data_IF_332083588461
#
_entry.id   IF_332083588461
#
_cell.length_a   1.000
_cell.length_b   1.000
_cell.length_c   1.000
_cell.angle_alpha   90.00
_cell.angle_beta   90.00
_cell.angle_gamma   90.00
#
_symmetry.space_group_name_H-M   'P 1'
#
loop_
_entity.id
_entity.type
_entity.pdbx_description
1 polymer ?
#
# COMPACT_ATOMS: atom_id res chain seq x y z
N UNK A 1 -28.36 5.21 28.42
CA UNK A 1 -29.28 3.95 28.55
C UNK A 1 -28.20 2.78 27.71
N UNK A 2 -28.18 2.03 28.59
CA UNK A 2 -27.67 0.64 28.52
C UNK A 2 -26.79 0.23 27.23
N UNK A 3 -24.98 0.16 27.45
CA UNK A 3 -24.66 -0.38 27.17
C UNK A 3 -25.13 -1.59 27.06
N UNK A 4 -24.66 -2.42 26.08
CA UNK A 4 -25.03 -4.11 26.32
C UNK A 4 -23.64 -4.33 26.00
N UNK A 5 -23.56 -5.07 27.14
CA UNK A 5 -22.42 -6.21 27.85
C UNK A 5 -22.65 -7.27 26.92
N UNK A 6 -22.24 -7.37 25.51
CA UNK A 6 -21.79 -8.38 24.54
C UNK A 6 -20.65 -9.02 24.47
N UNK A 7 -20.21 -9.49 25.04
CA UNK A 7 -18.82 -10.64 25.08
C UNK A 7 -18.28 -11.15 25.91
N UNK A 8 -18.57 -11.03 27.13
CA UNK A 8 -17.80 -12.07 28.18
C UNK A 8 -18.13 -13.33 28.36
N UNK A 9 -18.18 -14.47 27.98
CA UNK A 9 -18.84 -15.90 27.91
C UNK A 9 -18.82 -16.38 29.60
N UNK A 10 -17.95 -15.49 30.63
CA UNK A 10 -18.20 -16.17 32.55
C UNK A 10 -18.12 -15.26 33.04
N UNK A 11 -19.56 -14.83 33.49
CA UNK A 11 -19.35 -13.44 34.30
C UNK A 11 -18.44 -13.81 35.89
N UNK A 12 -18.22 -13.08 36.87
CA UNK A 12 -17.30 -13.08 37.86
C UNK A 12 -18.61 -14.23 39.02
N UNK A 13 -20.25 -13.90 38.91
CA UNK A 13 -20.89 -15.11 39.54
C UNK A 13 -20.27 -16.61 39.43
N UNK A 14 -20.45 -16.53 37.68
CA UNK A 14 -20.01 -18.13 37.06
C UNK A 14 -18.62 -18.42 37.79
N UNK A 15 -17.49 -17.54 37.95
CA UNK A 15 -16.58 -18.28 38.32
C UNK A 15 -16.64 -18.14 39.84
N UNK A 16 -17.12 -17.53 40.46
CA UNK A 16 -17.54 -17.76 42.09
C UNK A 16 -18.04 -19.42 42.18
N UNK A 17 -19.10 -19.37 41.24
CA UNK A 17 -19.84 -20.87 41.22
C UNK A 17 -18.70 -22.03 41.38
N UNK A 18 -18.03 -21.56 40.26
CA UNK A 18 -17.49 -22.95 39.52
C UNK A 18 -16.28 -23.32 40.73
N UNK A 19 -15.37 -21.98 41.37
CA UNK A 19 -14.39 -22.52 42.28
C UNK A 19 -15.02 -23.23 43.21
N UNK A 20 -16.11 -22.35 44.30
CA UNK A 20 -16.87 -23.07 45.79
C UNK A 20 -17.37 -24.37 44.54
N UNK A 21 -17.69 -25.34 44.06
CA UNK A 21 -17.76 -26.33 43.61
C UNK A 21 -16.87 -27.24 43.21
N UNK A 22 -15.43 -26.84 43.10
CA UNK A 22 -14.55 -27.04 42.95
C UNK A 22 -13.78 -27.46 44.18
N UNK A 23 -14.16 -26.59 45.57
CA UNK A 23 -13.76 -27.13 47.03
C UNK A 23 -14.41 -28.18 47.62
N UNK A 24 -16.14 -27.87 47.01
CA UNK A 24 -16.97 -28.71 47.72
C UNK A 24 -17.68 -29.46 46.81
N UNK A 25 -17.16 -30.34 46.10
CA UNK A 25 -17.83 -31.58 45.09
C UNK A 25 -18.86 -32.26 45.45
N UNK A 26 -19.72 -32.25 46.81
CA UNK A 26 -20.53 -33.14 47.27
C UNK A 26 -21.17 -31.85 47.85
N UNK A 27 -21.33 -31.12 47.75
CA UNK A 27 -22.13 -29.48 48.53
C UNK A 27 -24.01 -30.62 47.98
N UNK A 28 -24.70 -30.59 48.81
CA UNK A 28 -25.95 -30.34 48.10
C UNK A 28 -26.87 -29.09 47.86
N UNK A 29 -27.63 -29.01 47.00
CA UNK A 29 -27.72 -27.30 46.07
C UNK A 29 -28.36 -26.44 47.46
N UNK A 30 -29.46 -27.22 48.19
CA UNK A 30 -29.28 -26.48 49.68
C UNK A 30 -28.56 -25.54 50.48
N UNK A 31 -27.68 -26.89 50.43
CA UNK A 31 -26.45 -25.90 51.50
C UNK A 31 -25.09 -24.71 50.20
N UNK A 32 -25.43 -25.32 49.15
CA UNK A 32 -24.63 -24.62 48.75
C UNK A 32 -24.73 -23.24 48.38
N UNK A 33 -26.02 -23.06 47.97
CA UNK A 33 -26.44 -21.79 48.14
C UNK A 33 -26.33 -20.27 49.05
N UNK A 34 -25.74 -20.88 50.55
CA UNK A 34 -25.69 -20.47 51.79
C UNK A 34 -24.04 -20.17 51.21
N UNK A 35 -22.98 -20.97 50.97
CA UNK A 35 -22.03 -21.56 50.45
C UNK A 35 -21.28 -20.46 49.81
N UNK A 36 -22.28 -20.09 48.75
CA UNK A 36 -22.18 -19.33 47.24
C UNK A 36 -22.58 -17.52 47.58
N UNK A 37 -22.90 -17.65 49.23
CA UNK A 37 -23.78 -16.04 49.56
C UNK A 37 -24.66 -15.78 48.21
N UNK A 38 -25.49 -16.36 47.32
CA UNK A 38 -26.39 -16.16 46.29
C UNK A 38 -27.63 -16.89 46.50
N UNK A 39 -28.60 -15.87 46.30
CA UNK A 39 -29.75 -16.46 45.49
C UNK A 39 -30.07 -17.41 45.44
N UNK A 40 -30.68 -18.86 45.97
CA UNK A 40 -30.86 -20.18 45.17
C UNK A 40 -31.08 -20.18 43.37
N UNK A 41 -31.39 -19.19 43.34
CA UNK A 41 -32.15 -19.25 41.88
C UNK A 41 -31.12 -19.05 40.72
N UNK A 42 -30.03 -17.77 41.57
CA UNK A 42 -28.69 -17.24 40.33
C UNK A 42 -28.02 -18.50 40.92
N UNK A 43 -27.51 -19.14 41.82
CA UNK A 43 -26.62 -20.16 41.44
C UNK A 43 -27.17 -21.48 40.42
N UNK A 44 -28.81 -21.10 40.37
CA UNK A 44 -29.23 -22.27 39.61
C UNK A 44 -28.94 -22.07 37.91
N UNK A 45 -29.25 -20.86 38.08
CA UNK A 45 -28.87 -20.34 36.28
C UNK A 45 -27.11 -20.18 36.07
N UNK A 46 -26.26 -20.37 37.36
CA UNK A 46 -24.79 -19.71 37.30
C UNK A 46 -24.54 -21.47 36.61
N UNK A 47 -24.94 -22.52 37.48
CA UNK A 47 -24.52 -23.93 37.34
C UNK A 47 -24.85 -24.02 35.78
N UNK A 48 -26.07 -23.93 35.68
CA UNK A 48 -26.70 -24.14 33.60
C UNK A 48 -25.89 -23.08 33.08
N UNK A 49 -25.30 -22.14 33.01
CA UNK A 49 -24.57 -22.11 32.64
C UNK A 49 -22.72 -22.05 32.29
N UNK A 50 -22.23 -22.83 33.42
CA UNK A 50 -21.27 -23.68 33.55
C UNK A 50 -21.50 -24.87 32.93
N UNK A 51 -22.45 -25.49 32.51
CA UNK A 51 -22.71 -26.71 32.04
C UNK A 51 -22.91 -26.59 30.83
N UNK A 52 -23.35 -25.12 30.57
CA UNK A 52 -23.49 -25.43 28.80
C UNK A 52 -22.05 -25.30 28.11
N UNK A 53 -20.94 -24.58 29.21
CA UNK A 53 -19.85 -24.22 28.82
C UNK A 53 -18.87 -25.40 29.05
N UNK A 54 -19.28 -26.81 29.59
CA UNK A 54 -18.80 -27.67 29.57
C UNK A 54 -17.81 -28.05 30.86
N UNK A 55 -17.86 -26.73 31.88
CA UNK A 55 -17.47 -26.70 33.06
C UNK A 55 -17.92 -27.36 34.63
N UNK A 56 -19.02 -27.81 34.06
CA UNK A 56 -20.05 -28.75 35.08
C UNK A 56 -21.05 -29.79 34.23
N UNK A 57 -20.60 -30.88 35.47
CA UNK A 57 -21.59 -31.72 34.60
C UNK A 57 -22.42 -32.57 35.62
N UNK A 58 -23.37 -32.59 35.29
CA UNK A 58 -24.76 -33.09 36.17
C UNK A 58 -25.13 -34.91 36.30
N UNK A 59 -24.89 -35.02 37.59
CA UNK A 59 -24.51 -36.46 38.27
C UNK A 59 -25.84 -36.70 38.91
N UNK A 60 -26.22 -38.42 38.90
CA UNK A 60 -27.24 -38.28 40.44
C UNK A 60 -26.99 -37.79 41.90
N UNK A 61 -26.06 -37.83 42.09
CA UNK A 61 -25.85 -37.10 43.53
C UNK A 61 -25.26 -35.50 43.15
N UNK A 62 -25.26 -34.90 42.37
CA UNK A 62 -25.29 -33.39 42.35
C UNK A 62 -24.41 -32.93 41.22
N UNK A 63 -24.46 -31.65 40.85
CA UNK A 63 -23.03 -31.52 40.39
C UNK A 63 -21.58 -30.99 40.43
N UNK A 64 -21.07 -31.86 39.43
CA UNK A 64 -19.76 -31.98 39.13
C UNK A 64 -18.52 -30.89 38.18
N UNK A 65 -17.94 -30.86 39.05
CA UNK A 65 -16.67 -29.41 38.48
C UNK A 65 -16.28 -30.58 37.62
N UNK A 66 -16.02 -30.23 36.43
CA UNK A 66 -14.82 -30.74 35.05
C UNK A 66 -13.93 -29.53 34.95
N UNK A 67 -12.75 -29.91 34.40
CA UNK A 67 -11.14 -29.11 34.49
C UNK A 67 -11.17 -28.41 33.43
N UNK A 68 -10.97 -26.91 33.19
CA UNK A 68 -11.21 -25.78 32.55
C UNK A 68 -10.74 -25.88 31.15
N UNK A 69 -9.55 -26.90 30.78
CA UNK A 69 -9.00 -27.26 29.90
C UNK A 69 -9.63 -28.00 28.94
N UNK A 70 -10.90 -28.65 29.12
CA UNK A 70 -11.84 -29.26 28.60
C UNK A 70 -12.81 -28.29 27.84
N UNK A 71 -13.26 -27.89 28.93
CA UNK A 71 -13.87 -26.95 28.61
C UNK A 71 -13.68 -25.68 27.48
N UNK A 72 -12.57 -25.28 27.68
CA UNK A 72 -11.57 -24.65 26.50
C UNK A 72 -11.31 -25.05 25.29
N UNK A 73 -11.10 -26.25 25.52
CA UNK A 73 -11.00 -27.04 23.99
C UNK A 73 -12.23 -27.25 22.78
N UNK A 74 -13.22 -27.26 23.61
CA UNK A 74 -14.74 -27.57 22.99
C UNK A 74 -15.13 -25.86 22.32
N UNK A 75 -15.02 -24.90 23.50
CA UNK A 75 -15.05 -23.88 23.33
C UNK A 75 -14.54 -23.51 21.92
N UNK A 76 -13.33 -23.31 21.83
CA UNK A 76 -12.15 -23.19 20.79
C UNK A 76 -12.12 -24.10 19.98
N UNK A 77 -12.64 -25.31 19.73
CA UNK A 77 -12.91 -25.88 18.34
C UNK A 77 -14.03 -25.49 18.01
N UNK A 78 -15.32 -24.76 18.53
CA UNK A 78 -16.69 -24.48 17.89
C UNK A 78 -16.38 -23.05 17.62
N UNK A 79 -15.34 -22.38 17.61
CA UNK A 79 -15.33 -21.02 17.63
C UNK A 79 -14.33 -20.98 15.92
N UNK A 80 -13.60 -22.19 16.40
CA UNK A 80 -12.63 -22.59 14.92
C UNK A 80 -13.40 -22.69 13.85
N UNK A 81 -14.71 -23.71 13.82
CA UNK A 81 -15.66 -24.31 13.17
C UNK A 81 -16.21 -23.00 12.32
N UNK A 82 -16.32 -21.91 12.89
CA UNK A 82 -17.52 -20.69 12.67
C UNK A 82 -16.45 -19.70 12.22
N UNK A 83 -15.31 -20.06 12.45
CA UNK A 83 -14.34 -18.63 11.64
C UNK A 83 -14.37 -19.33 10.15
N UNK A 84 -13.51 -20.87 9.79
CA UNK A 84 -13.64 -21.57 8.86
C UNK A 84 -15.33 -21.23 8.03
N UNK A 85 -16.40 -21.69 8.67
CA UNK A 85 -17.41 -21.04 7.89
C UNK A 85 -17.05 -19.99 7.40
N UNK A 86 -17.37 -19.20 8.28
CA UNK A 86 -17.42 -17.41 8.01
C UNK A 86 -16.20 -17.22 6.48
N UNK A 87 -15.02 -17.52 6.74
CA UNK A 87 -13.59 -17.22 5.78
C UNK A 87 -14.37 -18.14 4.41
N UNK A 88 -14.68 -19.86 4.30
CA UNK A 88 -15.41 -19.82 3.53
C UNK A 88 -16.32 -18.91 2.57
N UNK A 89 -17.44 -18.53 3.49
CA UNK A 89 -18.71 -17.63 3.06
C UNK A 89 -17.96 -16.21 2.29
N UNK A 90 -17.20 -15.87 2.94
CA UNK A 90 -16.57 -14.52 2.45
C UNK A 90 -15.71 -15.20 1.12
N UNK A 91 -14.72 -16.19 0.91
CA UNK A 91 -14.16 -16.50 -0.11
C UNK A 91 -15.38 -17.16 -1.42
N UNK A 92 -16.24 -17.59 -1.23
CA UNK A 92 -17.33 -17.77 -2.21
C UNK A 92 -17.97 -16.47 -2.45
N UNK A 93 -18.67 -15.70 -1.86
CA UNK A 93 -18.90 -14.25 -2.04
C UNK A 93 -17.99 -13.81 -3.04
N UNK A 94 -16.71 -13.53 -2.64
CA UNK A 94 -15.74 -12.88 -3.70
C UNK A 94 -16.01 -13.44 -4.90
N UNK A 95 -14.95 -14.79 -4.93
CA UNK A 95 -15.51 -15.51 -6.29
C UNK A 95 -16.45 -15.23 -6.84
N UNK A 96 -17.58 -15.16 -6.46
CA UNK A 96 -19.05 -14.65 -7.17
C UNK A 96 -18.67 -13.34 -7.84
N UNK A 97 -18.62 -12.62 -7.08
CA UNK A 97 -18.16 -11.49 -7.63
C UNK A 97 -17.43 -11.46 -8.64
N UNK A 98 -16.24 -12.04 -8.18
CA UNK A 98 -15.19 -11.86 -9.33
C UNK A 98 -16.25 -12.43 -10.86
N UNK A 99 -17.02 -13.74 -10.63
CA UNK A 99 -18.04 -14.12 -11.75
C UNK A 99 -18.39 -13.09 -12.64
N UNK A 100 -18.72 -12.19 -11.61
CA UNK A 100 -19.80 -11.05 -12.67
C UNK A 100 -19.02 -10.28 -13.15
N UNK A 101 -17.41 -9.94 -13.17
CA UNK A 101 -16.95 -9.10 -13.48
C UNK A 101 -17.24 -9.12 -15.25
N UNK A 102 -16.99 -10.30 -15.63
CA UNK A 102 -16.91 -11.11 -17.10
C UNK A 102 -18.47 -9.96 -17.82
N UNK A 103 -19.84 -10.49 -17.64
CA UNK A 103 -20.77 -9.97 -18.09
C UNK A 103 -20.97 -8.65 -17.64
N UNK A 104 -20.40 -8.26 -16.51
CA UNK A 104 -20.96 -6.58 -16.76
C UNK A 104 -19.69 -6.10 -17.47
N UNK A 105 -18.63 -6.22 -17.57
CA UNK A 105 -17.81 -5.81 -18.82
C UNK A 105 -18.54 -5.84 -19.98
N UNK A 106 -19.02 -6.85 -20.04
CA UNK A 106 -19.65 -6.90 -21.59
C UNK A 106 -21.06 -6.12 -21.87
N UNK A 107 -21.71 -6.37 -20.85
CA UNK A 107 -23.07 -4.92 -21.00
C UNK A 107 -22.80 -3.85 -20.45
N UNK A 108 -21.51 -3.20 -20.57
CA UNK A 108 -20.97 -2.01 -20.51
C UNK A 108 -20.45 -1.98 -21.72
N UNK A 109 -19.77 -3.10 -22.19
CA UNK A 109 -19.10 -2.83 -23.90
C UNK A 109 -20.31 -2.61 -24.75
N UNK A 110 -21.82 -2.92 -24.60
CA UNK A 110 -22.54 -3.01 -25.45
C UNK A 110 -23.23 -1.41 -25.40
N UNK A 111 -23.30 -1.01 -23.88
CA UNK A 111 -24.02 0.35 -23.90
C UNK A 111 -23.22 1.65 -24.13
N UNK A 112 -22.02 1.90 -24.17
CA UNK A 112 -21.07 2.83 -24.61
C UNK A 112 -20.63 2.42 -25.79
N UNK A 113 -21.44 3.39 -27.07
CA UNK A 113 -20.51 4.13 -28.13
C UNK A 113 -19.24 4.37 -28.40
N UNK A 114 -18.42 4.74 -27.01
CA UNK A 114 -16.95 4.83 -26.96
C UNK A 114 -16.83 3.25 -26.09
N UNK A 115 -16.38 2.29 -26.72
CA UNK A 115 -15.72 0.80 -26.81
C UNK A 115 -14.36 1.32 -25.57
N UNK A 116 -14.15 0.88 -24.77
CA UNK A 116 -12.91 0.76 -24.42
C UNK A 116 -12.23 2.09 -23.74
N UNK A 117 -12.47 2.82 -23.15
CA UNK A 117 -12.19 4.01 -22.47
C UNK A 117 -13.54 4.40 -21.56
N UNK A 118 -13.65 4.77 -20.19
CA UNK A 118 -14.52 4.71 -19.11
C UNK A 118 -13.66 6.01 -17.95
N UNK A 119 -14.21 6.62 -17.70
CA UNK A 119 -13.87 8.04 -16.93
C UNK A 119 -14.16 7.60 -15.60
N UNK A 120 -12.95 8.19 -14.13
CA UNK A 120 -13.56 7.27 -13.04
C UNK A 120 -13.11 8.48 -12.32
N UNK A 121 -14.42 9.15 -11.83
CA UNK A 121 -14.36 10.03 -10.72
C UNK A 121 -13.94 9.66 -9.28
N UNK A 122 -13.03 10.76 -8.43
CA UNK A 122 -13.28 10.52 -7.38
C UNK A 122 -11.88 9.56 -6.79
N UNK A 123 -11.08 10.00 -5.79
CA UNK A 123 -9.80 9.24 -5.50
C UNK A 123 -10.33 7.83 -4.95
N UNK A 124 -11.71 7.71 -4.25
CA UNK A 124 -11.93 6.71 -4.00
C UNK A 124 -11.66 5.40 -4.51
N UNK A 125 -12.73 6.37 -5.87
CA UNK A 125 -13.03 4.88 -6.86
C UNK A 125 -11.68 4.70 -7.66
N UNK A 126 -11.01 5.32 -7.85
CA UNK A 126 -9.69 5.65 -8.55
C UNK A 126 -8.45 4.51 -7.53
N UNK A 127 -9.06 4.00 -6.51
CA UNK A 127 -8.29 2.81 -5.81
C UNK A 127 -9.04 1.81 -5.84
N UNK A 128 -9.95 1.80 -5.34
CA UNK A 128 -10.78 1.00 -5.85
C UNK A 128 -10.41 -0.48 -7.10
N UNK A 129 -10.76 0.70 -8.60
CA UNK A 129 -10.20 0.46 -9.39
C UNK A 129 -8.84 0.07 -10.03
N UNK A 130 -7.80 0.50 -9.31
CA UNK A 130 -6.55 0.31 -9.26
C UNK A 130 -6.41 -0.90 -8.90
N UNK A 131 -6.73 -1.24 -7.56
CA UNK A 131 -6.63 -1.82 -6.40
C UNK A 131 -7.34 -3.65 -7.27
N UNK A 132 -8.13 -3.12 -7.90
CA UNK A 132 -8.78 -4.29 -8.71
C UNK A 132 -8.38 -4.91 -9.81
N UNK A 133 -7.65 -3.97 -10.76
CA UNK A 133 -6.68 -4.52 -11.91
C UNK A 133 -5.33 -5.51 -11.06
N UNK A 134 -4.47 -4.51 -10.07
CA UNK A 134 -3.63 -5.15 -9.71
C UNK A 134 -3.69 -6.61 -9.48
N UNK A 135 -5.07 -6.42 -8.54
CA UNK A 135 -5.66 -7.81 -8.26
C UNK A 135 -5.69 -9.01 -9.19
N UNK A 136 -6.77 -8.77 -10.03
CA UNK A 136 -6.41 -9.24 -11.87
C UNK A 136 -5.18 -9.60 -12.51
N UNK A 137 -4.21 -9.13 -12.34
CA UNK A 137 -2.49 -9.06 -13.29
C UNK A 137 -1.77 -10.49 -12.93
N UNK A 138 -2.05 -11.11 -14.06
CA UNK A 138 -1.49 -12.20 -13.90
C UNK A 138 0.26 -12.22 -14.53
N UNK A 139 0.47 -11.77 -15.52
CA UNK A 139 1.67 -11.56 -16.41
C UNK A 139 2.44 -10.27 -16.17
N UNK A 140 1.81 -8.85 -16.11
CA UNK A 140 2.97 -8.28 -16.28
C UNK A 140 2.24 -6.46 -15.40
N UNK A 141 3.20 -5.73 -14.53
CA UNK A 141 2.70 -4.68 -14.53
C UNK A 141 3.71 -3.77 -14.51
N UNK A 142 3.31 -2.44 -15.24
CA UNK A 142 4.17 -1.55 -15.98
C UNK A 142 3.85 -0.12 -15.44
N UNK A 143 4.60 0.53 -14.60
CA UNK A 143 3.98 1.61 -14.10
C UNK A 143 5.01 3.06 -14.34
N UNK A 144 4.46 4.29 -14.43
CA UNK A 144 5.24 5.62 -14.76
C UNK A 144 4.89 6.57 -13.74
N UNK A 145 5.62 6.74 -12.91
CA UNK A 145 5.44 7.16 -11.13
C UNK A 145 5.94 8.56 -11.60
N UNK A 146 5.72 9.54 -10.81
CA UNK A 146 5.86 11.08 -11.40
C UNK A 146 6.42 11.66 -9.93
N UNK A 147 7.44 12.27 -9.84
CA UNK A 147 7.75 13.29 -8.66
C UNK A 147 7.13 13.94 -8.06
N UNK A 148 5.63 14.77 -8.32
CA UNK A 148 4.69 14.75 -7.38
C UNK A 148 4.15 14.16 -6.72
N UNK A 149 3.91 12.76 -6.62
CA UNK A 149 2.84 12.33 -5.93
C UNK A 149 3.63 10.74 -4.83
N UNK A 150 4.93 10.92 -5.32
CA UNK A 150 5.29 9.80 -4.45
C UNK A 150 5.34 10.40 -3.01
N UNK A 151 5.10 11.52 -2.79
CA UNK A 151 5.30 12.43 -0.95
C UNK A 151 3.85 12.03 -0.41
N UNK A 152 3.24 12.76 -1.54
CA UNK A 152 1.39 12.92 -1.45
C UNK A 152 0.40 11.99 -1.04
N UNK A 153 0.67 10.68 -2.19
CA UNK A 153 0.12 9.91 -2.21
C UNK A 153 0.04 8.19 -2.33
N UNK A 154 0.74 8.13 -1.50
CA UNK A 154 1.08 6.54 -0.73
C UNK A 154 0.14 5.65 -1.12
N UNK A 155 -1.40 6.31 -1.80
CA UNK A 155 -3.32 5.94 -1.79
C UNK A 155 -3.19 5.38 -3.48
N UNK A 156 -1.66 4.85 -4.47
CA UNK A 156 -2.03 4.74 -5.88
C UNK A 156 -1.25 3.24 -6.04
N UNK A 157 -0.40 3.15 -5.51
CA UNK A 157 -0.10 1.86 -4.97
C UNK A 157 1.07 1.04 -3.82
N UNK A 158 0.23 0.55 -3.00
CA UNK A 158 0.76 0.56 -1.92
C UNK A 158 1.94 -0.69 -2.20
N UNK A 159 2.94 -0.32 -1.31
CA UNK A 159 4.12 -1.60 -1.18
C UNK A 159 3.69 -3.14 -0.88
N UNK A 160 2.25 -3.42 -0.36
CA UNK A 160 2.01 -4.56 0.10
C UNK A 160 1.16 -5.33 -1.27
N UNK A 161 0.99 -4.11 -2.30
CA UNK A 161 0.30 -4.70 -4.23
C UNK A 161 1.96 -5.12 -4.51
N UNK A 162 2.72 -4.70 -4.59
CA UNK A 162 4.19 -5.08 -5.29
C UNK A 162 4.79 -6.48 -4.61
N UNK A 163 4.47 -6.36 -3.13
CA UNK A 163 4.90 -7.58 -2.72
C UNK A 163 3.61 -9.19 -3.48
N UNK A 164 2.27 -8.72 -3.22
CA UNK A 164 1.72 -9.61 -3.98
C UNK A 164 1.93 -9.69 -5.10
N UNK A 165 1.95 -9.22 -6.27
CA UNK A 165 2.41 -8.78 -7.65
C UNK A 165 3.44 -9.92 -7.45
N UNK A 166 4.64 -9.81 -7.35
CA UNK A 166 6.05 -10.19 -7.17
C UNK A 166 5.94 -11.62 -6.74
N UNK A 167 5.25 -12.40 -5.87
CA UNK A 167 4.49 -12.78 -4.73
C UNK A 167 4.09 -14.12 -6.12
N UNK A 168 3.42 -13.65 -6.90
CA UNK A 168 2.24 -14.68 -8.01
C UNK A 168 2.88 -14.21 -9.00
N UNK A 169 4.76 -13.80 -9.40
CA UNK A 169 5.55 -14.26 -10.59
C UNK A 169 4.92 -13.06 -11.36
N UNK A 170 4.12 -12.18 -11.26
CA UNK A 170 3.83 -11.08 -12.14
C UNK A 170 5.06 -10.58 -12.53
N UNK A 171 5.27 -10.14 -13.47
CA UNK A 171 6.35 -8.96 -13.73
C UNK A 171 6.36 -7.76 -13.78
N UNK A 172 6.73 -6.90 -12.74
CA UNK A 172 6.71 -5.47 -12.55
C UNK A 172 7.84 -4.69 -13.09
N UNK A 173 7.37 -3.81 -13.40
CA UNK A 173 8.97 -2.47 -14.16
C UNK A 173 8.26 -1.32 -13.97
N UNK A 174 8.93 -0.54 -13.65
CA UNK A 174 8.66 1.34 -13.29
C UNK A 174 9.76 1.73 -13.51
N UNK A 175 9.20 2.77 -14.17
CA UNK A 175 9.39 4.47 -14.67
C UNK A 175 9.28 5.54 -13.69
N UNK A 176 10.47 5.64 -13.31
CA UNK A 176 9.96 7.43 -12.02
C UNK A 176 11.15 8.46 -12.66
N UNK A 177 10.87 9.45 -12.10
CA UNK A 177 11.97 10.61 -12.87
C UNK A 177 13.13 10.76 -11.87
N UNK A 178 13.88 10.91 -11.99
CA UNK A 178 15.79 11.26 -11.56
C UNK A 178 15.37 12.15 -10.05
N UNK A 179 14.78 12.64 -9.98
CA UNK A 179 14.15 13.89 -8.52
C UNK A 179 14.13 12.79 -7.68
N UNK A 180 13.65 11.37 -7.65
CA UNK A 180 13.02 10.56 -7.13
C UNK A 180 13.86 9.82 -6.30
N UNK A 181 15.59 9.80 -6.71
CA UNK A 181 16.79 9.28 -6.35
C UNK A 181 17.55 9.75 -4.75
N UNK A 182 16.82 11.34 -4.22
CA UNK A 182 17.16 12.25 -3.62
C UNK A 182 15.96 11.49 -2.41
N UNK A 183 15.12 10.77 -2.27
CA UNK A 183 14.32 10.47 -1.46
C UNK A 183 14.48 9.27 -0.55
N UNK A 184 14.98 9.22 0.59
CA UNK A 184 15.34 8.04 1.28
C UNK A 184 14.11 6.73 1.49
N UNK A 185 13.34 7.24 1.67
CA UNK A 185 12.18 6.25 1.32
C UNK A 185 11.59 5.74 0.29
N UNK A 186 11.53 6.51 -0.39
CA UNK A 186 11.62 6.00 -2.12
C UNK A 186 12.89 4.79 -2.61
N UNK A 187 13.97 5.30 -2.01
CA UNK A 187 15.00 4.19 -1.98
C UNK A 187 15.18 2.85 -1.72
N UNK A 188 14.40 2.76 -0.58
CA UNK A 188 14.03 1.69 0.22
C UNK A 188 13.17 0.85 -0.19
N UNK A 189 11.89 1.43 -1.04
CA UNK A 189 10.86 0.79 -1.64
C UNK A 189 11.28 0.13 -2.69
N UNK A 190 12.65 0.73 -4.28
CA UNK A 190 12.80 0.70 -4.86
C UNK A 190 13.78 -0.78 -4.77
N UNK A 191 14.85 -0.76 -3.54
CA UNK A 191 15.34 -1.46 -2.99
C UNK A 191 15.06 -3.30 -3.01
N UNK A 192 13.76 -2.46 -1.58
CA UNK A 192 12.85 -4.15 -1.64
C UNK A 192 12.06 -4.73 -3.35
N UNK A 193 11.73 -3.92 -4.13
CA UNK A 193 11.17 -4.22 -5.46
C UNK A 193 11.88 -4.74 -5.76
N UNK A 194 13.36 -4.56 -6.32
CA UNK A 194 14.51 -5.33 -6.36
C UNK A 194 14.63 -6.40 -6.44
N UNK A 195 14.84 -6.73 -4.96
CA UNK A 195 14.85 -8.02 -3.80
C UNK A 195 14.12 -8.90 -4.89
N UNK A 196 12.81 -8.38 -4.89
CA UNK A 196 11.38 -9.40 -5.19
C UNK A 196 11.45 -9.56 -6.94
N UNK A 197 12.53 -9.04 -7.23
CA UNK A 197 12.50 -9.15 -8.41
C UNK A 197 11.65 -8.26 -9.73
N UNK A 198 11.51 -7.37 -9.27
CA UNK A 198 10.74 -5.86 -9.65
C UNK A 198 12.16 -5.19 -11.15
N UNK A 199 11.42 -4.40 -11.76
CA UNK A 199 13.03 -3.75 -12.04
C UNK A 199 12.41 -2.24 -12.27
N UNK A 200 13.25 -2.02 -11.69
CA UNK A 200 13.06 0.07 -11.54
C UNK A 200 14.26 0.81 -12.10
N UNK A 201 13.34 1.54 -12.81
CA UNK A 201 14.51 2.83 -13.76
C UNK A 201 14.09 4.05 -13.29
N UNK A 202 15.11 4.75 -14.27
CA UNK A 202 15.16 5.75 -14.31
C UNK A 202 15.36 6.63 -15.73
N UNK A 203 14.63 8.14 -15.67
CA UNK A 203 14.33 9.24 -16.87
C UNK A 203 14.32 10.37 -16.22
N UNK A 204 14.82 11.54 -17.22
CA UNK A 204 15.13 13.23 -16.24
C UNK A 204 13.86 13.67 -16.12
N UNK A 205 12.68 12.89 -17.12
CA UNK A 205 11.08 13.80 -17.31
C UNK A 205 10.22 12.65 -17.59
N UNK A 206 9.24 12.25 -16.23
CA UNK A 206 8.05 11.17 -16.66
C UNK A 206 6.67 12.45 -17.18
N UNK A 207 6.04 12.00 -18.43
CA UNK A 207 5.10 13.01 -19.00
C UNK A 207 3.97 12.93 -18.17
N UNK A 208 3.65 11.73 -17.67
CA UNK A 208 2.44 11.60 -16.98
C UNK A 208 2.23 10.36 -16.31
N UNK A 209 1.59 10.17 -15.30
CA UNK A 209 1.27 9.24 -14.42
C UNK A 209 0.86 8.00 -15.82
N UNK A 210 1.57 6.53 -15.68
CA UNK A 210 0.65 5.57 -16.68
C UNK A 210 0.65 4.32 -15.74
N UNK A 211 -0.43 3.84 -15.89
CA UNK A 211 -0.18 2.10 -15.09
C UNK A 211 -0.89 1.39 -16.08
N UNK A 212 -0.05 0.38 -16.82
CA UNK A 212 -0.61 -1.10 -17.36
C UNK A 212 -0.74 -2.05 -16.99
N UNK A 213 -1.79 -3.09 -16.69
CA UNK A 213 -1.84 -4.34 -16.60
C UNK A 213 -2.16 -4.94 -18.00
N UNK A 214 -1.07 -6.48 -17.92
CA UNK A 214 -1.18 -7.56 -18.87
C UNK A 214 -1.69 -7.29 -20.01
N UNK A 215 -0.71 -6.03 -20.43
CA UNK A 215 -1.10 -5.30 -21.95
C UNK A 215 -2.71 -5.47 -22.31
N UNK A 216 -3.60 -5.09 -21.88
CA UNK A 216 -4.94 -5.19 -21.78
C UNK A 216 -5.79 -4.31 -20.83
N UNK A 217 -5.07 -3.56 -20.21
CA UNK A 217 -5.63 -2.73 -19.41
C UNK A 217 -4.55 -1.52 -18.79
N UNK A 218 -5.19 -0.30 -19.32
CA UNK A 218 -4.10 1.09 -18.65
C UNK A 218 -5.18 1.71 -17.99
N UNK A 219 -4.06 2.70 -17.26
CA UNK A 219 -4.99 3.91 -16.21
C UNK A 219 -4.19 4.74 -15.82
N UNK A 220 -4.82 6.04 -16.74
CA UNK A 220 -4.23 7.58 -16.54
C UNK A 220 -4.91 8.11 -15.50
N UNK A 221 -4.12 9.67 -15.20
CA UNK A 221 -4.90 10.20 -14.82
C UNK A 221 -6.20 11.15 -15.80
N UNK A 222 -7.27 11.88 -15.46
CA UNK A 222 -8.31 12.28 -15.87
C UNK A 222 -7.80 13.89 -16.77
N UNK A 223 -6.74 14.16 -15.86
CA UNK A 223 -6.22 15.70 -15.75
C UNK A 223 -5.21 15.39 -15.07
N UNK A 224 -3.67 15.50 -15.77
CA UNK A 224 -2.30 15.16 -15.80
C UNK A 224 -1.97 16.35 -14.60
N UNK A 225 -2.31 17.37 -14.62
CA UNK A 225 -1.68 18.36 -13.66
C UNK A 225 -2.39 18.55 -12.53
N UNK A 226 -3.78 17.57 -12.54
CA UNK A 226 -4.91 17.53 -11.34
C UNK A 226 -5.32 15.96 -11.27
N UNK A 227 -4.45 15.27 -10.77
CA UNK A 227 -4.74 14.02 -10.36
C UNK A 227 -5.60 13.53 -9.95
N UNK A 228 -5.69 14.19 -8.37
CA UNK A 228 -6.86 14.43 -7.81
C UNK A 228 -8.05 14.03 -8.00
N UNK A 229 -8.59 14.90 -9.57
CA UNK A 229 -10.01 15.28 -10.15
C UNK A 229 -10.67 13.02 -11.13
N UNK A 230 -9.49 12.63 -10.86
CA UNK A 230 -9.86 11.58 -11.39
C UNK A 230 -9.05 10.73 -12.26
N UNK A 231 -9.33 9.62 -12.61
CA UNK A 231 -8.47 8.62 -13.58
C UNK A 231 -9.49 8.11 -15.16
N UNK A 232 -8.95 7.79 -16.31
CA UNK A 232 -9.29 7.28 -17.41
C UNK A 232 -8.85 5.65 -17.13
N UNK A 233 -9.58 4.41 -17.13
CA UNK A 233 -8.99 3.75 -17.73
C UNK A 233 -9.63 3.44 -19.26
N UNK A 234 -8.26 2.63 -19.71
CA UNK A 234 -8.55 2.46 -21.32
C UNK A 234 -8.38 0.85 -21.19
N UNK A 235 -9.09 0.25 -22.22
CA UNK A 235 -9.33 -0.89 -22.46
C UNK A 235 -9.00 -1.38 -23.90
N UNK A 236 -9.33 -0.20 -24.91
CA UNK A 236 -9.73 -0.69 -26.32
C UNK A 236 -7.93 -0.81 -26.53
N UNK A 237 -7.86 -2.31 -27.00
CA UNK A 237 -6.57 -3.09 -27.30
C UNK A 237 -5.41 -1.95 -28.20
N UNK A 238 -6.35 -1.40 -28.90
CA UNK A 238 -5.07 -0.49 -30.23
C UNK A 238 -4.48 0.77 -29.39
N UNK A 239 -5.31 1.35 -28.52
CA UNK A 239 -4.77 2.82 -27.29
C UNK A 239 -3.91 1.92 -26.35
N UNK A 240 -4.20 0.85 -25.93
CA UNK A 240 -3.62 0.04 -24.83
C UNK A 240 -1.89 -0.67 -25.26
N UNK A 241 -2.17 -0.78 -27.02
CA UNK A 241 -0.91 -0.95 -27.62
C UNK A 241 0.00 -0.01 -27.80
N UNK A 242 -0.94 1.09 -27.91
CA UNK A 242 -0.03 2.46 -28.28
C UNK A 242 0.83 2.78 -26.83
N UNK A 243 -0.36 2.78 -25.90
CA UNK A 243 0.60 3.41 -24.48
C UNK A 243 1.60 2.42 -24.05
N UNK A 244 1.53 1.24 -24.25
CA UNK A 244 2.49 0.07 -23.97
C UNK A 244 3.72 0.61 -24.78
N UNK A 245 3.60 0.38 -26.14
CA UNK A 245 4.77 1.32 -27.09
C UNK A 245 5.60 1.72 -26.13
N UNK A 246 4.49 3.39 -26.07
CA UNK A 246 5.06 4.80 -25.39
C UNK A 246 5.88 4.61 -24.20
N UNK A 247 5.52 3.48 -23.32
CA UNK A 247 6.13 2.85 -22.32
C UNK A 247 7.57 2.19 -22.71
N UNK A 248 7.30 1.23 -23.23
CA UNK A 248 8.93 0.64 -23.92
C UNK A 248 9.70 1.61 -24.29
N UNK A 249 9.58 2.43 -25.47
CA UNK A 249 9.85 3.45 -25.61
C UNK A 249 11.40 4.01 -24.32
N UNK A 250 10.29 4.92 -23.52
CA UNK A 250 11.25 4.86 -22.28
C UNK A 250 12.12 4.11 -21.70
N UNK A 251 11.43 3.31 -21.55
CA UNK A 251 12.45 1.98 -20.94
C UNK A 251 13.73 1.40 -21.29
N UNK A 252 13.82 2.00 -22.73
CA UNK A 252 14.61 1.19 -23.30
C UNK A 252 15.91 2.70 -23.42
N UNK A 253 15.17 3.85 -22.70
CA UNK A 253 16.40 5.02 -22.60
C UNK A 253 16.54 5.05 -21.29
N UNK A 254 15.68 4.43 -20.22
CA UNK A 254 15.96 4.42 -18.85
C UNK A 254 17.00 3.81 -18.27
N UNK A 255 17.87 4.77 -16.96
CA UNK A 255 18.74 3.83 -16.18
C UNK A 255 18.43 3.10 -15.14
N UNK A 256 18.77 2.12 -14.91
CA UNK A 256 18.61 1.48 -13.21
C UNK A 256 18.69 2.29 -12.54
N UNK A 257 17.79 1.73 -11.42
CA UNK A 257 17.86 3.01 -10.39
C UNK A 257 18.81 2.78 -9.70
N UNK A 258 18.93 1.81 -8.96
CA UNK A 258 20.17 1.04 -7.94
C UNK A 258 21.50 1.22 -8.34
N UNK A 259 21.58 1.27 -9.50
CA UNK A 259 22.79 1.02 -10.63
C UNK A 259 24.25 1.93 -10.19
N UNK A 260 22.97 3.36 -10.44
CA UNK A 260 23.59 4.57 -10.80
C UNK A 260 23.83 5.66 -9.40
N UNK A 261 24.85 5.24 -8.90
CA UNK A 261 25.14 6.04 -7.46
C UNK A 261 25.66 7.31 -7.58
N UNK A 262 26.25 7.71 -8.95
CA UNK A 262 26.90 8.64 -9.32
C UNK A 262 26.29 10.01 -9.74
N UNK A 263 24.31 9.79 -9.58
CA UNK A 263 23.24 10.84 -10.33
C UNK A 263 22.86 10.99 -9.13
N UNK A 264 22.96 11.08 -7.54
CA UNK A 264 22.69 11.64 -6.24
C UNK A 264 23.56 12.82 -6.00
N UNK A 265 23.69 13.65 -7.15
CA UNK A 265 24.07 15.12 -7.12
C UNK A 265 23.28 15.87 -6.21
N UNK A 266 23.46 16.48 -4.82
CA UNK A 266 22.40 17.45 -3.96
C UNK A 266 22.26 18.76 -5.10
N UNK A 267 21.27 19.30 -5.22
CA UNK A 267 20.77 20.36 -5.64
C UNK A 267 21.72 21.77 -5.44
N UNK A 268 22.16 22.10 -6.00
CA UNK A 268 22.88 23.38 -5.29
C UNK A 268 22.10 24.53 -5.18
N UNK A 269 22.39 25.25 -3.68
CA UNK A 269 22.03 25.83 -2.97
C UNK A 269 22.64 26.99 -2.46
N UNK A 270 21.83 28.07 -2.12
CA UNK A 270 22.53 29.95 -1.89
C UNK A 270 22.91 29.89 -2.80
N UNK A 271 24.72 30.30 -2.39
CA UNK A 271 25.58 31.14 -3.56
C UNK A 271 25.86 30.18 -4.66
N UNK A 272 25.52 28.80 -4.73
CA UNK A 272 25.83 27.96 -5.61
C UNK A 272 25.02 27.77 -6.80
N UNK A 273 23.69 27.88 -6.36
CA UNK A 273 22.71 28.16 -7.42
C UNK A 273 22.61 29.78 -8.13
N UNK A 274 23.11 30.22 -7.39
CA UNK A 274 23.37 31.75 -8.12
C UNK A 274 24.70 31.58 -9.09
N UNK A 275 25.55 30.90 -8.87
CA UNK A 275 26.34 31.02 -9.77
C UNK A 275 26.06 30.52 -11.08
N UNK A 276 25.66 28.80 -10.96
CA UNK A 276 24.71 28.19 -11.88
C UNK A 276 23.36 28.63 -12.79
N UNK A 277 22.63 29.75 -12.03
CA UNK A 277 21.56 30.67 -13.07
C UNK A 277 22.77 31.69 -13.75
N UNK A 278 24.20 32.18 -13.25
CA UNK A 278 24.84 32.75 -14.35
C UNK A 278 25.29 32.17 -15.40
N UNK A 279 26.06 30.90 -14.75
CA UNK A 279 26.69 29.94 -15.93
C UNK A 279 25.50 30.19 -17.13
N UNK A 280 24.58 29.35 -16.83
CA UNK A 280 23.00 29.47 -17.67
C UNK A 280 22.94 30.73 -18.66
N UNK A 281 23.05 31.53 -18.15
CA UNK A 281 22.62 33.25 -18.72
C UNK A 281 24.10 33.43 -19.69
N UNK A 282 25.05 32.48 -19.54
CA UNK A 282 26.61 33.05 -20.26
C UNK A 282 26.90 33.92 -19.73
N UNK A 283 26.99 34.34 -18.39
CA UNK A 283 28.08 35.33 -17.32
C UNK A 283 29.12 34.75 -17.31
N UNK A 284 30.31 35.72 -17.40
CA UNK A 284 31.60 35.13 -17.21
C UNK A 284 32.00 35.00 -15.65
N UNK A 285 32.95 34.46 -15.36
CA UNK A 285 33.53 34.43 -13.72
C UNK A 285 33.84 36.23 -12.92
N UNK A 286 34.25 36.90 -13.78
CA UNK A 286 34.32 38.11 -13.32
C UNK A 286 33.07 38.83 -13.27
N UNK A 287 32.22 38.70 -13.79
CA UNK A 287 30.62 39.36 -13.72
C UNK A 287 29.88 38.57 -13.00
N UNK A 288 30.60 37.41 -12.29
CA UNK A 288 29.43 36.34 -11.08
C UNK A 288 30.33 36.87 -10.34
N UNK A 289 31.53 37.62 -10.23
CA UNK A 289 33.00 37.82 -8.88
C UNK A 289 31.91 39.10 -8.27
N UNK A 290 32.19 40.14 -9.04
CA UNK A 290 31.81 41.67 -8.94
C UNK A 290 29.88 41.42 -8.11
N UNK A 291 29.40 40.85 -8.94
CA UNK A 291 27.25 40.60 -8.26
C UNK A 291 27.74 39.68 -6.77
N UNK A 292 28.46 38.86 -6.35
CA UNK A 292 28.50 38.13 -5.67
C UNK A 292 29.20 38.22 -4.65
N UNK A 293 30.18 39.65 -4.81
CA UNK A 293 31.30 40.23 -3.67
C UNK A 293 32.58 39.45 -3.30
N UNK A 294 32.85 38.56 -4.34
CA UNK A 294 33.72 37.48 -3.88
C UNK A 294 35.12 37.32 -5.36
N UNK A 295 36.38 36.90 -4.95
CA UNK A 295 37.04 36.92 -5.97
C UNK A 295 36.85 36.27 -6.86
N UNK A 296 37.29 36.60 -8.12
CA UNK A 296 37.46 35.84 -9.31
C UNK A 296 38.03 34.25 -9.20
N UNK A 297 38.91 34.08 -8.27
CA UNK A 297 39.45 32.47 -8.15
C UNK A 297 38.38 31.80 -6.83
N UNK A 298 37.47 32.60 -6.31
CA UNK A 298 36.80 31.89 -5.60
C UNK A 298 35.24 31.67 -6.35
N UNK A 299 34.86 32.20 -7.40
CA UNK A 299 33.57 31.71 -8.58
C UNK A 299 34.12 30.14 -9.42
N UNK A 300 35.70 30.64 -9.63
CA UNK A 300 36.21 29.61 -10.95
C UNK A 300 36.29 28.44 -10.13
N UNK A 301 36.63 28.32 -8.88
CA UNK A 301 36.62 27.02 -7.83
C UNK A 301 35.17 26.51 -7.77
N UNK A 302 33.82 27.40 -7.32
CA UNK A 302 32.32 27.28 -7.36
C UNK A 302 32.11 26.64 -9.05
N UNK A 303 32.64 27.07 -9.87
CA UNK A 303 31.97 26.83 -11.33
C UNK A 303 32.93 25.17 -11.27
N UNK A 304 34.19 24.78 -11.26
CA UNK A 304 34.60 23.94 -11.39
C UNK A 304 34.43 22.80 -10.89
N UNK A 305 33.97 22.93 -8.82
CA UNK A 305 32.75 22.45 -8.84
C UNK A 305 31.41 21.92 -9.01
N UNK A 306 30.94 22.90 -9.56
CA UNK A 306 29.61 22.28 -10.33
C UNK A 306 29.74 21.95 -11.73
N UNK A 307 30.51 22.16 -12.28
CA UNK A 307 30.64 21.19 -13.88
C UNK A 307 31.11 20.21 -13.44
N UNK A 308 31.96 19.31 -12.38
CA UNK A 308 32.61 18.08 -11.72
C UNK A 308 31.16 17.48 -11.34
N UNK A 309 30.10 18.43 -10.57
CA UNK A 309 29.01 17.48 -10.17
C UNK A 309 28.10 17.40 -11.14
N UNK A 310 28.01 18.16 -12.38
CA UNK A 310 27.41 18.31 -13.36
C UNK A 310 27.92 17.19 -14.07
N UNK A 311 28.78 16.76 -13.77
CA UNK A 311 29.79 15.38 -14.99
C UNK A 311 30.37 15.85 -16.56
N UNK A 312 29.99 17.37 -16.22
CA UNK A 312 30.63 17.99 -17.76
C UNK A 312 31.62 19.48 -17.50
N UNK A 313 32.63 19.01 -18.73
CA UNK A 313 33.71 20.11 -18.57
C UNK A 313 33.09 21.63 -19.42
N UNK A 314 32.06 21.20 -20.11
CA UNK A 314 31.56 22.53 -20.29
C UNK A 314 30.42 23.35 -19.94
N UNK A 315 30.05 24.70 -19.81
CA UNK A 315 29.23 25.50 -19.27
C UNK A 315 28.13 25.60 -19.39
N UNK A 316 28.03 25.46 -20.76
CA UNK A 316 26.56 25.59 -22.10
C UNK A 316 25.75 23.63 -21.48
N UNK A 317 26.49 23.37 -21.52
CA UNK A 317 26.53 21.37 -21.15
C UNK A 317 25.19 21.25 -19.57
N UNK A 318 26.74 21.93 -18.45
CA UNK A 318 26.02 22.69 -17.52
C UNK A 318 24.54 23.16 -16.98
N UNK A 319 24.42 24.22 -18.23
CA UNK A 319 22.90 24.95 -18.45
C UNK A 319 22.18 23.77 -18.74
N UNK A 320 22.59 22.96 -19.40
CA UNK A 320 21.12 22.42 -19.90
C UNK A 320 21.06 20.84 -19.08
N UNK A 321 22.06 20.34 -18.54
CA UNK A 321 21.90 19.33 -17.40
C UNK A 321 21.50 19.88 -16.38
N UNK A 322 21.56 21.29 -15.77
CA UNK A 322 20.67 21.74 -14.47
C UNK A 322 19.00 22.10 -14.93
N UNK A 323 18.69 22.42 -16.04
CA UNK A 323 17.58 22.39 -16.54
C UNK A 323 16.79 20.97 -16.71
N UNK A 324 17.52 19.97 -17.14
CA UNK A 324 17.21 18.26 -16.97
C UNK A 324 16.79 18.04 -15.49
N UNK A 325 18.25 18.32 -14.83
CA UNK A 325 17.66 17.79 -13.51
C UNK A 325 16.23 19.04 -12.53
N UNK A 326 16.02 19.84 -12.81
CA UNK A 326 15.05 20.59 -12.27
C UNK A 326 15.61 21.69 -11.40
N UNK A 327 17.06 21.76 -11.23
CA UNK A 327 17.95 22.69 -10.51
C UNK A 327 17.60 24.39 -10.89
N UNK A 328 17.43 24.19 -12.62
CA UNK A 328 16.93 25.76 -13.12
C UNK A 328 15.69 25.43 -13.77
N UNK A 329 14.79 26.66 -13.79
CA UNK A 329 13.65 26.50 -14.62
C UNK A 329 13.36 27.74 -15.35
#
# INVERSE_FOLDING_TARGET
MSETSDGEPITEETVRVYRLRVVHPAAPDEQFAVLAELPPGRVAAAQRELAELGLLLRSPDGWTALPPGRAAEQLLARAEVDIARRNLALATTRARLHGLDGPFRDALGLRSGAKGVEHVAGAAAVRAQVAGLAHGARRSVRAQVDAGAAVADAASHPLLLDRELLGRGVRVRYLCADVHRGAPEFRDHVAEVCELGGEVRTVSAVPSRLLVYDDAHAVLPADPDRPERGSVGVREPALVGFLSALFEHLWARAVPFLENESACVAPPEGTELRVLRGIAAGRTNEALARELGVSPRTVTRMVAGLLERLGTDSRFRAGVRAVELGWLS
#
